data_IF_217964784241
#
_entry.id   IF_217964784241
#
_cell.length_a   1.000
_cell.length_b   1.000
_cell.length_c   1.000
_cell.angle_alpha   90.00
_cell.angle_beta   90.00
_cell.angle_gamma   90.00
#
_symmetry.space_group_name_H-M   'P 1'
#
loop_
_entity.id
_entity.type
_entity.pdbx_description
1 polymer ?
#
# COMPACT_ATOMS: atom_id res chain seq x y z
N UNK A 1 9.30 -16.59 -10.58
CA UNK A 1 8.48 -15.79 -9.79
C UNK A 1 9.37 -14.26 -9.53
N UNK A 2 8.63 -13.08 -9.99
CA UNK A 2 8.88 -12.33 -9.48
C UNK A 2 8.61 -11.22 -8.76
N UNK A 3 9.42 -10.88 -7.69
CA UNK A 3 8.92 -10.56 -6.53
C UNK A 3 9.70 -8.95 -6.59
N UNK A 4 8.57 -8.42 -6.58
CA UNK A 4 9.18 -6.76 -6.39
C UNK A 4 8.64 -5.97 -5.07
N UNK A 5 9.58 -5.05 -4.73
CA UNK A 5 9.34 -3.87 -3.28
C UNK A 5 9.31 -2.94 -3.79
N UNK A 6 7.96 -2.21 -3.98
CA UNK A 6 7.22 -1.13 -4.09
C UNK A 6 6.52 -0.13 -2.80
N UNK A 7 6.71 0.97 -3.29
CA UNK A 7 5.86 1.82 -2.55
C UNK A 7 4.71 1.60 -1.79
N UNK A 8 3.76 2.33 -1.46
CA UNK A 8 2.25 1.96 -1.14
C UNK A 8 1.79 3.11 -1.62
N UNK A 9 2.69 4.29 -2.01
CA UNK A 9 2.36 5.49 -3.03
C UNK A 9 2.42 5.25 -4.33
N UNK A 10 2.66 3.94 -4.83
CA UNK A 10 3.38 3.50 -6.29
C UNK A 10 1.99 3.14 -6.22
N UNK A 11 1.81 1.74 -5.88
CA UNK A 11 0.95 1.16 -5.95
C UNK A 11 -0.79 2.29 -6.17
N UNK A 12 -0.82 3.20 -5.21
CA UNK A 12 -2.30 3.95 -4.98
C UNK A 12 -2.19 4.93 -6.13
N UNK A 13 -0.73 5.59 -6.34
CA UNK A 13 -0.90 6.35 -7.65
C UNK A 13 -0.98 5.66 -9.04
N UNK A 14 -1.30 4.21 -9.28
CA UNK A 14 -1.42 3.35 -10.35
C UNK A 14 -2.70 3.10 -9.76
N UNK A 15 -3.48 2.34 -9.48
CA UNK A 15 -4.49 1.51 -9.35
C UNK A 15 -5.41 2.51 -8.51
N UNK A 16 -5.76 3.42 -7.88
CA UNK A 16 -6.53 4.24 -7.17
C UNK A 16 -5.96 5.18 -6.58
N UNK A 17 -5.47 6.14 -7.73
CA UNK A 17 -5.17 7.36 -7.53
C UNK A 17 -6.19 8.55 -6.64
N UNK A 18 -7.14 8.60 -6.72
CA UNK A 18 -8.03 9.34 -5.67
C UNK A 18 -7.62 8.96 -4.18
N UNK A 19 -7.50 8.25 -3.88
CA UNK A 19 -7.34 7.75 -2.55
C UNK A 19 -5.96 8.03 -1.97
N UNK A 20 -5.04 9.12 -2.49
CA UNK A 20 -3.84 9.28 -2.21
C UNK A 20 -3.75 10.27 -1.20
N UNK A 21 -4.70 11.32 -1.74
CA UNK A 21 -4.63 12.68 -0.83
C UNK A 21 -5.54 12.06 0.64
N UNK A 22 -6.10 11.07 0.67
CA UNK A 22 -6.88 10.17 2.35
C UNK A 22 -5.54 9.50 3.01
N UNK A 23 -4.53 9.21 2.66
CA UNK A 23 -3.62 8.77 3.18
C UNK A 23 -2.28 9.82 3.91
N UNK A 24 -1.74 8.73 4.72
CA UNK A 24 -0.67 9.66 5.41
C UNK A 24 0.55 9.30 4.63
N UNK A 25 1.62 10.47 4.94
CA UNK A 25 3.17 10.28 4.27
C UNK A 25 3.66 9.06 4.72
N UNK A 26 3.22 8.76 5.88
CA UNK A 26 3.80 7.55 6.54
C UNK A 26 3.34 6.23 6.14
N UNK A 27 1.88 6.13 6.02
CA UNK A 27 1.45 5.15 5.16
C UNK A 27 1.73 4.80 4.05
N UNK A 28 1.94 6.22 2.80
CA UNK A 28 2.46 6.03 1.41
C UNK A 28 3.88 5.55 1.59
N UNK A 29 4.36 5.74 2.29
CA UNK A 29 6.04 5.56 2.46
C UNK A 29 6.43 4.15 3.15
N UNK A 30 5.55 3.27 2.92
CA UNK A 30 5.33 1.21 3.32
C UNK A 30 6.00 1.04 2.29
N UNK A 31 6.60 0.10 2.54
CA UNK A 31 7.30 -0.71 1.67
C UNK A 31 6.29 -2.21 1.43
N UNK A 32 5.99 -2.17 0.06
CA UNK A 32 4.76 -3.73 0.10
C UNK A 32 5.81 -4.56 -1.18
N UNK A 33 5.64 -5.85 -0.67
CA UNK A 33 6.01 -6.84 -1.31
C UNK A 33 5.35 -7.36 -2.17
N UNK A 34 5.34 -7.42 -3.20
CA UNK A 34 4.36 -8.05 -4.57
C UNK A 34 5.10 -9.22 -5.34
N UNK A 35 4.65 -10.74 -5.25
CA UNK A 35 4.88 -11.50 -5.41
C UNK A 35 4.78 -11.91 -6.89
N UNK A 36 4.07 -10.94 -7.62
CA UNK A 36 3.82 -11.21 -8.87
C UNK A 36 4.11 -9.60 -9.94
N UNK A 37 4.92 -8.62 -8.92
CA UNK A 37 5.15 -7.81 -9.56
C UNK A 37 3.85 -6.70 -9.61
N UNK A 38 3.94 -5.31 -9.50
CA UNK A 38 2.92 -4.16 -9.84
C UNK A 38 2.06 -5.00 -10.81
N UNK A 39 2.58 -5.18 -12.33
CA UNK A 39 1.80 -5.15 -13.50
C UNK A 39 0.56 -6.17 -13.07
N UNK A 40 0.97 -7.01 -12.49
CA UNK A 40 -0.38 -8.51 -11.85
C UNK A 40 -1.48 -8.48 -10.70
N UNK A 41 -1.03 -6.73 -9.97
CA UNK A 41 -2.23 -5.98 -9.10
C UNK A 41 -3.13 -5.67 -9.57
N UNK A 42 -4.10 -6.40 -8.74
CA UNK A 42 -5.92 -6.45 -9.60
C UNK A 42 -6.40 -4.48 -8.20
N UNK A 43 -6.79 -4.24 -8.69
CA UNK A 43 -7.70 -2.99 -7.88
C UNK A 43 -7.82 -3.53 -6.49
N UNK A 44 -8.68 -4.58 -6.55
CA UNK A 44 -9.21 -5.40 -4.95
C UNK A 44 -7.86 -5.41 -4.34
N UNK A 45 -6.77 -6.66 -4.52
CA UNK A 45 -5.77 -6.48 -4.16
C UNK A 45 -5.41 -5.64 -3.27
N UNK A 46 -5.20 -4.62 -4.41
CA UNK A 46 -4.27 -2.91 -4.01
C UNK A 46 -5.68 -2.27 -2.80
N UNK A 47 -6.74 -2.67 -2.54
CA UNK A 47 -7.57 -2.28 -1.62
C UNK A 47 -7.25 -2.77 -0.59
N UNK A 48 -7.16 -3.84 -0.55
CA UNK A 48 -6.96 -5.13 1.02
C UNK A 48 -5.09 -4.34 1.26
N UNK A 49 -4.25 -4.17 0.51
CA UNK A 49 -2.96 -3.76 0.75
C UNK A 49 -2.96 -2.22 1.52
N UNK A 50 -3.42 -1.67 0.71
CA UNK A 50 -4.10 0.06 1.75
C UNK A 50 -4.74 0.04 2.96
N UNK A 51 -5.82 -0.37 3.08
CA UNK A 51 -6.29 -0.75 4.41
C UNK A 51 -5.92 -1.81 5.35
N UNK A 52 -4.66 -2.83 4.91
CA UNK A 52 -3.95 -3.20 6.07
C UNK A 52 -2.45 -2.23 6.26
N UNK A 53 -2.09 -1.26 5.30
CA UNK A 53 -1.21 -0.61 5.77
C UNK A 53 -1.62 0.37 6.85
N UNK A 54 -3.11 0.80 6.55
CA UNK A 54 -3.53 2.32 7.48
C UNK A 54 -3.50 1.05 8.57
N UNK A 55 -4.23 0.06 8.64
CA UNK A 55 -4.68 -0.21 10.15
C UNK A 55 -2.79 -0.60 10.90
N UNK A 56 -2.04 -1.37 10.18
CA UNK A 56 -0.60 -1.80 10.87
C UNK A 56 -0.48 -0.66 11.46
N UNK A 57 -0.23 0.85 10.84
CA UNK A 57 0.13 2.21 11.05
C UNK A 57 -0.43 2.72 12.25
N UNK A 58 -2.09 2.38 12.14
CA UNK A 58 -2.78 2.90 13.55
C UNK A 58 -2.20 2.17 14.22
N UNK A 59 -2.31 0.35 14.48
CA UNK A 59 -1.98 -0.36 15.99
C UNK A 59 -0.26 0.21 16.35
N UNK A 60 0.48 0.56 15.64
CA UNK A 60 1.98 1.02 15.65
C UNK A 60 1.46 2.38 16.51
N UNK A 61 0.44 3.40 16.13
CA UNK A 61 0.26 4.02 17.02
C UNK A 61 -0.39 4.04 18.53
N UNK A 62 -1.02 3.09 18.68
CA UNK A 62 -1.83 3.02 20.35
C UNK A 62 -0.88 2.15 20.92
N UNK A 63 0.38 1.44 20.27
CA UNK A 63 1.86 1.06 21.39
C UNK A 63 2.45 1.90 22.53
N UNK A 64 2.33 2.65 23.05
CA UNK A 64 3.13 4.07 23.43
C UNK A 64 2.00 3.80 25.07
#
# INVERSE_FOLDING_TARGET
MLVETVKLATIVMRLTPELYPFLKKRELESEIVLRNGLEALETEDAMEIIQYSISEHQKDAFLH
#
